data_IF_782400987660
#
_entry.id   IF_782400987660
#
_cell.length_a   1.000
_cell.length_b   1.000
_cell.length_c   1.000
_cell.angle_alpha   90.00
_cell.angle_beta   90.00
_cell.angle_gamma   90.00
#
_symmetry.space_group_name_H-M   'P 1'
#
loop_
_entity.id
_entity.type
_entity.pdbx_description
1 polymer ?
#
# COMPACT_ATOMS: atom_id res chain seq x y z
N UNK A 1 28.10 19.73 13.07
CA UNK A 1 26.50 19.26 13.45
C UNK A 1 25.67 20.56 14.03
N UNK A 2 25.41 21.12 13.26
CA UNK A 2 24.28 22.50 13.71
C UNK A 2 23.37 21.43 14.61
N UNK A 3 22.99 22.26 15.42
CA UNK A 3 22.46 21.46 16.45
C UNK A 3 20.85 21.94 15.92
N UNK A 4 20.62 20.63 15.56
CA UNK A 4 19.37 20.32 15.04
C UNK A 4 18.03 20.83 15.57
N UNK A 5 18.12 21.47 16.42
CA UNK A 5 17.44 21.51 17.65
C UNK A 5 16.96 23.25 17.80
N UNK A 6 17.09 24.00 17.50
CA UNK A 6 16.19 25.47 17.20
C UNK A 6 15.81 25.32 16.37
N UNK A 7 14.26 25.26 16.67
CA UNK A 7 13.04 25.41 16.30
C UNK A 7 12.25 26.76 16.86
N UNK A 8 12.93 27.56 17.37
CA UNK A 8 12.23 28.83 18.10
C UNK A 8 11.47 29.70 17.06
N UNK A 9 12.01 29.74 15.71
CA UNK A 9 11.45 30.14 14.35
C UNK A 9 9.50 29.65 14.05
N UNK A 10 9.79 28.49 14.08
CA UNK A 10 7.93 28.21 14.54
C UNK A 10 7.08 29.10 14.96
N UNK A 11 7.69 29.90 16.19
CA UNK A 11 6.51 31.01 17.08
C UNK A 11 6.35 32.22 16.28
N UNK A 12 7.39 32.54 15.41
CA UNK A 12 7.22 33.58 14.30
C UNK A 12 6.28 33.17 13.15
N UNK A 13 5.90 31.86 12.94
CA UNK A 13 5.41 31.73 11.58
C UNK A 13 4.06 32.31 11.72
N UNK A 14 3.16 31.83 12.79
CA UNK A 14 2.06 32.85 12.57
C UNK A 14 1.06 31.87 13.02
N UNK A 15 1.56 30.39 13.16
CA UNK A 15 0.86 29.32 13.64
C UNK A 15 0.28 29.65 14.62
N UNK A 16 -1.05 28.98 15.04
CA UNK A 16 -1.45 29.01 15.98
C UNK A 16 -1.44 27.95 17.01
N UNK A 17 -1.22 28.47 17.96
CA UNK A 17 -0.37 27.56 19.87
C UNK A 17 -0.79 26.25 19.08
N UNK A 18 -2.05 25.58 19.06
CA UNK A 18 -2.44 24.58 18.72
C UNK A 18 -1.84 23.51 17.38
N UNK A 19 -1.37 24.46 16.24
CA UNK A 19 -0.58 24.15 15.13
C UNK A 19 0.50 23.24 15.11
N UNK A 20 1.33 23.95 16.60
CA UNK A 20 2.84 22.96 16.33
C UNK A 20 2.82 22.51 18.29
N UNK A 21 3.34 21.16 18.36
CA UNK A 21 3.87 20.02 19.79
C UNK A 21 5.18 20.02 20.16
N UNK A 22 5.66 20.38 21.13
CA UNK A 22 6.68 19.56 21.65
C UNK A 22 6.47 18.90 22.49
N UNK A 23 5.79 18.37 22.69
CA UNK A 23 5.14 17.14 23.67
C UNK A 23 5.97 16.28 23.35
N UNK A 24 6.67 15.07 24.66
CA UNK A 24 7.54 14.22 24.26
C UNK A 24 6.27 12.77 23.86
N UNK A 25 5.27 13.05 24.51
CA UNK A 25 4.64 11.67 23.54
C UNK A 25 3.99 12.37 22.42
N UNK A 26 3.51 13.12 21.78
CA UNK A 26 3.53 13.40 20.74
C UNK A 26 4.50 13.32 19.91
N UNK A 27 5.74 13.32 20.28
CA UNK A 27 7.00 13.95 19.26
C UNK A 27 7.34 11.85 19.31
N UNK A 28 6.73 11.04 20.27
CA UNK A 28 7.04 9.72 20.02
C UNK A 28 6.25 9.03 19.49
N UNK A 29 4.87 9.11 18.96
CA UNK A 29 4.01 8.88 18.38
C UNK A 29 4.13 9.29 16.86
N UNK A 30 5.44 10.66 16.64
CA UNK A 30 5.60 10.56 15.14
C UNK A 30 6.99 10.26 14.61
N UNK A 31 7.43 9.33 15.68
CA UNK A 31 9.23 8.33 15.77
C UNK A 31 8.51 6.60 15.20
N UNK A 32 7.11 6.58 15.00
CA UNK A 32 6.98 5.33 14.66
C UNK A 32 5.88 5.05 13.49
N UNK A 33 5.64 3.95 12.86
CA UNK A 33 4.53 3.90 11.96
C UNK A 33 4.01 2.34 12.38
N UNK A 34 3.12 2.01 11.37
CA UNK A 34 2.72 0.19 11.53
C UNK A 34 3.62 -0.39 12.03
N UNK A 35 4.10 -0.33 10.83
CA UNK A 35 5.28 -1.43 10.56
C UNK A 35 6.58 -1.68 11.13
N UNK A 36 6.80 -0.61 11.62
CA UNK A 36 8.39 -0.61 12.23
C UNK A 36 7.89 -0.35 14.08
N UNK A 37 7.79 -1.42 14.57
CA UNK A 37 8.72 -1.15 15.68
C UNK A 37 10.22 -0.35 16.16
N UNK A 38 9.58 0.64 16.83
CA UNK A 38 11.04 1.75 17.01
C UNK A 38 12.15 1.26 18.11
N UNK A 39 13.09 0.55 17.86
CA UNK A 39 14.22 0.85 18.66
C UNK A 39 15.62 1.81 17.83
N UNK A 40 14.71 2.26 16.59
CA UNK A 40 16.14 2.97 15.56
C UNK A 40 15.43 4.24 15.10
N UNK A 41 14.04 4.99 15.26
CA UNK A 41 13.38 6.21 15.22
C UNK A 41 14.24 7.22 16.19
N UNK A 42 14.56 8.30 15.31
CA UNK A 42 14.75 9.49 15.75
C UNK A 42 13.37 10.12 16.24
N UNK A 43 12.53 10.23 17.43
CA UNK A 43 11.65 11.22 17.80
C UNK A 43 12.34 12.72 17.22
N UNK A 44 11.09 13.44 16.65
CA UNK A 44 11.16 14.94 15.83
C UNK A 44 11.48 15.49 17.16
N UNK A 45 12.28 17.13 16.54
CA UNK A 45 12.07 17.85 17.53
C UNK A 45 10.85 18.61 18.23
N UNK A 46 10.07 18.63 17.04
CA UNK A 46 8.63 19.10 16.84
C UNK A 46 7.78 18.14 16.18
N UNK A 47 6.57 18.25 16.22
CA UNK A 47 5.51 18.11 15.87
C UNK A 47 4.77 19.29 14.87
N UNK A 48 4.75 19.25 13.41
CA UNK A 48 3.66 20.99 13.45
C UNK A 48 2.57 20.31 11.97
N UNK A 49 1.38 21.09 12.86
CA UNK A 49 0.41 20.13 11.82
C UNK A 49 -0.32 21.46 10.79
N UNK A 50 0.16 21.95 9.77
CA UNK A 50 -0.51 23.02 8.92
C UNK A 50 -1.90 22.19 8.57
N UNK A 51 -3.14 23.64 8.62
CA UNK A 51 -4.20 23.74 7.82
C UNK A 51 -4.03 24.48 6.57
N UNK A 52 -3.14 24.76 5.72
CA UNK A 52 -3.14 25.00 4.35
C UNK A 52 -1.75 25.09 3.95
N UNK A 53 -1.83 24.91 2.31
CA UNK A 53 -0.51 25.27 1.93
C UNK A 53 0.44 26.48 2.05
N UNK A 54 -0.47 27.12 2.69
CA UNK A 54 0.55 28.76 2.81
C UNK A 54 1.07 28.40 4.40
N UNK A 55 0.88 27.16 5.12
CA UNK A 55 1.56 27.25 6.60
C UNK A 55 2.76 26.35 5.93
N UNK A 56 2.25 24.99 5.43
CA UNK A 56 2.90 24.04 4.51
C UNK A 56 4.46 24.85 3.90
N UNK A 57 4.42 25.68 3.50
CA UNK A 57 5.29 26.80 2.47
C UNK A 57 6.07 27.69 3.40
N UNK A 58 5.41 28.07 4.44
CA UNK A 58 6.15 28.60 5.24
C UNK A 58 7.07 28.44 6.31
N UNK A 59 6.60 26.84 6.75
CA UNK A 59 7.29 25.76 7.65
C UNK A 59 8.50 25.06 6.34
N UNK A 60 8.37 24.88 5.52
CA UNK A 60 9.31 24.70 4.52
C UNK A 60 10.76 25.53 4.81
N UNK A 61 10.03 26.59 3.98
CA UNK A 61 11.25 27.96 3.95
C UNK A 61 12.04 27.88 5.11
N UNK A 62 10.97 28.01 6.17
CA UNK A 62 11.63 28.51 7.47
C UNK A 62 12.74 27.53 7.91
N UNK A 63 11.93 25.98 7.83
CA UNK A 63 13.12 25.32 7.91
C UNK A 63 14.40 25.39 7.34
N UNK A 64 14.06 25.00 5.71
CA UNK A 64 15.41 25.32 4.63
C UNK A 64 16.60 26.46 4.85
N UNK A 65 15.78 27.69 5.37
CA UNK A 65 16.90 28.63 5.81
C UNK A 65 17.61 28.45 7.24
N UNK A 66 16.54 27.70 8.11
CA UNK A 66 18.12 27.24 8.97
C UNK A 66 18.42 26.12 9.44
N UNK A 67 18.34 25.27 7.99
CA UNK A 67 18.83 23.93 7.93
C UNK A 67 18.06 22.63 8.58
N UNK A 68 17.13 22.25 8.96
CA UNK A 68 16.12 21.51 9.71
C UNK A 68 15.93 21.04 8.64
N UNK A 69 15.97 19.41 9.09
CA UNK A 69 15.08 18.53 8.60
C UNK A 69 13.66 19.02 8.99
N UNK A 70 12.99 18.19 7.64
CA UNK A 70 11.59 17.95 7.86
C UNK A 70 11.29 16.46 7.18
N UNK A 71 10.17 15.88 7.67
CA UNK A 71 9.72 14.62 7.66
C UNK A 71 8.45 14.63 7.49
N UNK A 72 7.47 14.75 6.33
CA UNK A 72 6.31 14.39 6.09
C UNK A 72 5.74 13.43 7.09
N UNK A 73 4.65 13.33 7.81
CA UNK A 73 3.78 12.72 8.18
C UNK A 73 2.49 12.72 7.36
N UNK A 74 1.61 11.81 7.45
CA UNK A 74 0.10 11.48 7.48
C UNK A 74 -0.35 10.38 8.66
N UNK A 75 -1.08 9.57 8.18
CA UNK A 75 -1.21 8.63 9.42
C UNK A 75 -0.74 7.44 9.49
N UNK A 76 0.71 7.16 9.38
CA UNK A 76 1.52 6.32 10.01
C UNK A 76 1.54 5.09 9.34
N UNK A 77 0.52 4.99 8.47
CA UNK A 77 0.27 3.55 8.31
C UNK A 77 1.46 2.63 7.42
N UNK A 78 2.51 3.39 7.10
CA UNK A 78 3.59 2.76 6.65
C UNK A 78 4.04 1.75 7.09
N UNK A 79 4.47 0.62 6.23
CA UNK A 79 5.20 -0.46 6.61
C UNK A 79 7.14 -0.25 6.31
N UNK A 80 7.36 0.61 5.93
CA UNK A 80 8.94 0.27 5.49
C UNK A 80 9.82 1.60 6.60
N UNK A 81 9.17 2.41 7.62
CA UNK A 81 9.09 3.33 7.88
C UNK A 81 9.59 4.70 7.52
N UNK A 82 8.43 5.06 6.56
CA UNK A 82 8.62 6.04 5.43
C UNK A 82 8.52 7.20 6.11
N UNK A 83 7.96 7.43 7.21
CA UNK A 83 7.60 9.11 7.74
C UNK A 83 7.98 9.05 9.60
N UNK A 84 9.52 8.09 9.35
CA UNK A 84 10.18 7.99 10.70
C UNK A 84 11.22 8.78 10.38
N UNK A 85 11.59 9.86 11.54
CA UNK A 85 12.41 11.00 11.22
C UNK A 85 14.05 10.06 11.02
N UNK A 86 14.86 10.30 11.11
CA UNK A 86 16.43 9.80 11.18
C UNK A 86 17.14 10.71 11.43
N UNK A 87 16.97 12.15 11.33
CA UNK A 87 17.61 13.38 12.14
C UNK A 87 17.25 14.02 13.08
N UNK A 88 15.89 13.67 13.71
CA UNK A 88 15.29 14.95 14.61
C UNK A 88 14.44 15.94 13.30
N UNK A 89 14.10 17.22 13.64
CA UNK A 89 13.81 18.27 13.18
C UNK A 89 12.23 18.08 12.93
N UNK A 90 11.92 18.55 12.10
CA UNK A 90 9.97 18.54 12.02
C UNK A 90 9.47 17.80 11.60
N UNK A 91 8.05 17.25 12.13
CA UNK A 91 7.37 15.96 11.50
C UNK A 91 6.62 16.95 11.37
N UNK A 92 5.90 16.82 9.75
CA UNK A 92 5.16 17.80 9.41
C UNK A 92 3.57 17.10 8.70
N UNK A 93 2.46 16.76 9.87
CA UNK A 93 1.63 16.17 10.10
C UNK A 93 0.43 16.46 9.22
N UNK A 94 0.56 16.74 7.82
CA UNK A 94 -0.81 16.96 7.55
C UNK A 94 -1.94 16.86 7.31
N UNK A 95 -2.52 15.39 8.63
CA UNK A 95 -3.99 14.87 8.74
C UNK A 95 -4.80 16.04 9.04
N UNK A 96 -4.47 17.34 9.13
CA UNK A 96 -5.60 18.37 8.92
C UNK A 96 -5.77 18.93 7.96
N UNK A 97 -5.26 18.60 7.05
CA UNK A 97 -5.84 18.93 5.60
C UNK A 97 -6.70 18.02 4.97
N UNK A 98 -8.13 17.83 5.57
CA UNK A 98 -8.78 16.94 5.82
C UNK A 98 -9.96 17.09 4.30
N UNK A 99 -10.15 18.55 3.52
CA UNK A 99 -11.10 18.57 2.82
C UNK A 99 -11.50 18.31 1.38
N UNK A 100 -12.18 17.85 1.46
CA UNK A 100 -13.13 17.40 -0.43
C UNK A 100 -13.15 18.84 -1.03
N UNK A 101 -12.23 19.78 -1.70
CA UNK A 101 -12.47 20.76 -2.17
C UNK A 101 -13.48 21.07 -3.32
N UNK A 102 -14.01 19.94 -4.21
CA UNK A 102 -14.59 20.24 -5.28
C UNK A 102 -14.93 18.79 -5.72
N UNK A 103 -16.03 17.88 -6.18
CA UNK A 103 -16.62 17.28 -6.69
C UNK A 103 -17.06 17.69 -8.05
N UNK A 104 -16.13 17.22 -9.34
CA UNK A 104 -16.91 17.50 -10.66
C UNK A 104 -17.22 16.26 -11.36
N UNK A 105 -18.15 15.99 -11.32
CA UNK A 105 -19.31 14.57 -11.89
C UNK A 105 -18.79 14.20 -13.38
N UNK A 106 -19.54 15.66 -14.32
CA UNK A 106 -19.27 15.66 -15.70
C UNK A 106 -17.40 15.25 -15.65
N UNK A 107 -16.64 16.20 -14.80
CA UNK A 107 -15.26 16.03 -15.88
C UNK A 107 -14.93 14.13 -15.18
N UNK A 108 -15.53 13.64 -14.31
CA UNK A 108 -14.87 12.25 -13.66
C UNK A 108 -13.62 12.58 -12.61
N UNK A 109 -14.15 13.69 -12.20
CA UNK A 109 -12.79 14.50 -11.15
C UNK A 109 -13.69 14.83 -9.73
N UNK A 110 -12.35 14.62 -9.00
CA UNK A 110 -12.65 15.42 -7.00
C UNK A 110 -11.06 16.05 -6.89
N UNK A 111 -11.52 17.08 -6.40
CA UNK A 111 -9.85 18.29 -5.75
C UNK A 111 -10.09 17.64 -4.37
N UNK A 112 -9.34 17.06 -3.54
CA UNK A 112 -8.88 17.23 -2.18
C UNK A 112 -7.85 17.29 -1.56
N UNK A 113 -7.86 17.97 -0.41
CA UNK A 113 -6.32 17.84 0.38
C UNK A 113 -5.88 16.23 0.89
N UNK A 114 -4.61 16.98 1.40
CA UNK A 114 -3.84 15.64 1.45
C UNK A 114 -4.08 14.62 2.47
N UNK A 115 -4.60 15.26 4.00
CA UNK A 115 -5.10 14.75 5.21
C UNK A 115 -6.60 13.69 4.60
N UNK A 116 -7.40 13.93 3.90
CA UNK A 116 -8.22 13.14 3.60
C UNK A 116 -8.34 11.70 3.58
N UNK A 117 -8.39 10.75 4.43
CA UNK A 117 -8.96 9.43 4.62
C UNK A 117 -9.48 8.72 3.51
N UNK A 118 -8.72 7.85 2.89
CA UNK A 118 -9.21 7.30 1.46
C UNK A 118 -10.55 6.45 0.87
N UNK A 119 -11.23 6.02 2.16
CA UNK A 119 -12.29 5.50 2.28
C UNK A 119 -13.26 6.71 1.93
N UNK A 120 -13.10 7.70 2.71
CA UNK A 120 -14.23 8.95 3.04
C UNK A 120 -14.66 9.68 1.23
N UNK A 121 -13.50 9.32 0.46
CA UNK A 121 -13.51 9.68 -0.95
C UNK A 121 -14.74 9.28 -1.50
N UNK A 122 -14.63 7.48 -1.21
CA UNK A 122 -15.43 6.69 -2.12
C UNK A 122 -16.87 6.95 -1.73
N UNK A 123 -17.12 7.27 -0.18
CA UNK A 123 -18.56 7.51 0.58
C UNK A 123 -18.83 9.00 0.50
N UNK A 124 -17.92 9.78 -0.32
CA UNK A 124 -18.42 10.92 -0.45
C UNK A 124 -18.98 11.18 -2.22
N UNK A 125 -18.73 9.93 -2.57
CA UNK A 125 -19.23 9.87 -3.95
C UNK A 125 -20.15 9.14 -4.66
N UNK A 126 -20.65 8.31 -3.71
CA UNK A 126 -22.02 7.43 -3.41
C UNK A 126 -22.96 7.72 -4.29
N UNK A 127 -23.48 9.49 -3.80
CA UNK A 127 -24.58 9.68 -4.85
C UNK A 127 -24.27 10.30 -5.86
N UNK A 128 -22.85 10.07 -6.63
CA UNK A 128 -23.01 10.32 -8.04
C UNK A 128 -22.99 9.26 -9.00
N UNK A 129 -22.87 8.58 -7.89
CA UNK A 129 -22.38 6.76 -8.81
C UNK A 129 -21.14 6.70 -9.40
N UNK A 130 -20.46 6.98 -8.61
CA UNK A 130 -18.89 7.58 -9.10
C UNK A 130 -18.27 6.64 -7.92
N UNK A 131 -16.65 6.00 -8.10
CA UNK A 131 -15.78 5.66 -7.37
C UNK A 131 -14.78 6.10 -7.63
N UNK A 132 -13.75 5.61 -6.67
CA UNK A 132 -11.91 6.12 -6.87
C UNK A 132 -11.84 4.34 -6.83
N UNK A 133 -11.10 3.77 -7.70
CA UNK A 133 -10.66 2.36 -7.47
C UNK A 133 -9.11 2.25 -6.48
N UNK A 134 -8.43 3.45 -6.69
CA UNK A 134 -6.66 2.52 -6.15
C UNK A 134 -6.69 2.98 -4.24
N UNK A 135 -7.43 1.54 -4.31
CA UNK A 135 -6.99 1.86 -2.64
C UNK A 135 -6.54 0.14 -1.71
N UNK A 136 -5.73 0.92 -1.20
CA UNK A 136 -4.81 -0.14 -0.76
C UNK A 136 -5.64 -0.69 0.82
N UNK A 137 -5.55 -1.31 1.32
CA UNK A 137 -5.88 -2.52 2.28
C UNK A 137 -6.66 -1.40 3.82
N UNK A 138 -5.21 -0.56 3.67
CA UNK A 138 -5.35 0.22 4.51
C UNK A 138 -6.38 1.79 4.54
N UNK A 139 -7.16 1.64 3.25
CA UNK A 139 -8.15 3.19 2.98
C UNK A 139 -8.95 3.77 3.87
N UNK A 140 -9.09 3.11 5.15
CA UNK A 140 -9.72 3.30 6.02
C UNK A 140 -8.60 4.20 6.74
N UNK A 141 -8.20 3.82 6.86
CA UNK A 141 -6.88 4.90 8.00
C UNK A 141 -5.72 5.63 7.61
N UNK A 142 -5.78 5.31 6.18
CA UNK A 142 -4.70 5.84 5.45
C UNK A 142 -5.08 7.36 4.48
N UNK A 143 -4.24 8.06 4.56
CA UNK A 143 -4.67 9.54 3.99
C UNK A 143 -4.17 9.29 2.49
N UNK A 144 -4.86 10.50 1.67
CA UNK A 144 -4.78 10.54 0.26
C UNK A 144 -3.28 10.81 0.08
N UNK A 145 -2.86 11.59 0.65
CA UNK A 145 -1.66 12.27 0.79
C UNK A 145 -0.12 11.48 0.82
N UNK A 146 -0.74 10.33 1.87
CA UNK A 146 0.27 9.22 2.04
C UNK A 146 0.38 8.24 0.97
N UNK A 147 -0.76 8.05 0.65
CA UNK A 147 -1.13 7.10 -0.80
C UNK A 147 -0.78 7.55 -1.73
N UNK A 148 -0.70 8.67 -2.18
CA UNK A 148 -0.07 9.61 -3.38
C UNK A 148 1.91 9.56 -3.17
N UNK A 149 1.59 10.04 -2.06
CA UNK A 149 3.58 9.53 -1.85
C UNK A 149 4.36 8.33 -1.60
N UNK A 150 3.47 7.25 -1.45
CA UNK A 150 3.53 6.00 -1.60
C UNK A 150 3.72 5.19 -2.94
N UNK A 151 3.01 5.76 -3.98
CA UNK A 151 1.99 5.23 -5.12
C UNK A 151 1.18 3.85 -5.03
N UNK A 152 0.57 3.99 -3.60
CA UNK A 152 -0.37 2.93 -3.18
C UNK A 152 -0.98 2.41 -4.58
N UNK A 153 -1.30 0.98 -4.16
CA UNK A 153 -1.80 0.06 -5.06
C UNK A 153 -2.92 -0.83 -4.22
N UNK A 154 -3.15 -2.10 -4.44
CA UNK A 154 -4.23 -2.70 -3.63
C UNK A 154 -4.94 -4.34 -4.59
N UNK A 155 -5.82 -4.25 -3.91
CA UNK A 155 -6.26 -6.07 -4.54
C UNK A 155 -6.81 -5.40 -6.12
N UNK A 156 -7.02 -4.46 -6.15
CA UNK A 156 -8.14 -3.68 -7.15
C UNK A 156 -6.90 -3.26 -8.36
N UNK A 157 -5.68 -3.40 -8.26
CA UNK A 157 -4.55 -2.95 -9.13
C UNK A 157 -4.25 -3.29 -10.66
N UNK A 158 -4.54 -5.10 -10.41
CA UNK A 158 -5.07 -5.56 -11.62
C UNK A 158 -5.92 -5.24 -12.56
N UNK A 159 -6.79 -4.36 -12.39
CA UNK A 159 -7.94 -3.69 -13.15
C UNK A 159 -7.95 -2.29 -13.63
N UNK A 160 -7.58 -1.90 -12.42
CA UNK A 160 -7.67 -0.21 -12.28
C UNK A 160 -6.41 0.49 -12.46
N UNK A 161 -4.98 -0.05 -12.19
CA UNK A 161 -3.51 0.62 -12.10
C UNK A 161 -3.77 1.13 -10.81
N UNK A 162 -2.58 1.85 -10.77
CA UNK A 162 -1.94 2.07 -9.31
C UNK A 162 -2.30 3.86 -9.37
N UNK A 163 -1.79 4.36 -8.31
CA UNK A 163 -2.72 5.99 -7.50
C UNK A 163 -2.07 6.77 -9.11
N UNK A 164 -1.18 6.45 -9.40
CA UNK A 164 -0.38 7.53 -10.19
C UNK A 164 -1.54 7.47 -11.51
N UNK A 165 -1.73 6.75 -11.79
CA UNK A 165 -2.72 6.56 -13.57
C UNK A 165 -3.67 7.48 -12.60
N UNK A 166 -4.48 7.56 -11.66
CA UNK A 166 -5.44 8.14 -11.20
C UNK A 166 -5.37 10.03 -10.81
N UNK A 167 -3.79 10.37 -10.48
CA UNK A 167 -3.43 11.06 -10.03
C UNK A 167 -3.66 12.47 -11.36
N UNK A 168 -4.11 13.76 -11.70
CA UNK A 168 -4.50 14.28 -12.73
C UNK A 168 -3.75 15.68 -12.29
N UNK A 169 -3.74 16.10 -11.25
CA UNK A 169 -2.62 17.39 -11.05
C UNK A 169 -2.24 17.31 -9.62
N UNK A 170 -1.37 17.60 -9.23
CA UNK A 170 -0.98 18.12 -7.76
C UNK A 170 -0.91 19.47 -7.20
N UNK A 171 -0.73 20.41 -6.16
CA UNK A 171 -0.49 21.13 -5.77
C UNK A 171 0.75 20.64 -5.01
N UNK A 172 1.88 21.17 -4.91
CA UNK A 172 3.22 20.74 -4.22
C UNK A 172 3.78 21.96 -3.54
N UNK A 173 4.46 21.85 -2.47
CA UNK A 173 5.17 22.42 -1.85
C UNK A 173 6.38 22.17 -1.98
N UNK A 174 7.59 22.63 -2.67
CA UNK A 174 9.46 22.17 -2.69
C UNK A 174 10.26 22.68 -1.10
N UNK A 175 11.30 21.99 -1.37
CA UNK A 175 11.55 22.12 0.35
C UNK A 175 12.18 23.87 0.45
N UNK A 176 12.29 24.79 -0.13
CA UNK A 176 12.49 25.79 -0.28
C UNK A 176 11.03 26.63 -0.50
N UNK A 177 9.92 26.27 0.40
CA UNK A 177 8.70 26.81 0.17
C UNK A 177 8.07 27.17 -1.03
N UNK A 178 8.32 26.95 -2.27
CA UNK A 178 7.83 27.12 -3.55
C UNK A 178 6.81 25.99 -3.64
N UNK A 179 5.77 26.67 -3.85
CA UNK A 179 4.07 26.35 -4.43
C UNK A 179 4.05 25.86 -6.13
N UNK A 180 4.42 24.95 -6.13
CA UNK A 180 3.76 24.17 -7.86
C UNK A 180 2.87 23.24 -8.14
N UNK A 181 2.36 23.88 -9.27
CA UNK A 181 1.41 23.23 -9.77
C UNK A 181 1.85 22.31 -10.62
N UNK A 182 1.33 20.70 -10.63
CA UNK A 182 1.72 19.68 -11.62
C UNK A 182 0.66 19.34 -12.11
N UNK A 183 0.81 19.03 -13.65
CA UNK A 183 -0.42 18.32 -14.02
C UNK A 183 -1.43 18.96 -14.65
N UNK A 184 -2.62 18.39 -15.29
CA UNK A 184 -3.70 19.01 -15.65
C UNK A 184 -4.87 18.66 -15.47
N UNK A 185 -5.71 19.11 -14.98
CA UNK A 185 -7.31 18.63 -15.26
C UNK A 185 -7.67 18.17 -16.30
N UNK A 186 -7.57 18.37 -17.33
CA UNK A 186 -7.09 17.81 -18.93
C UNK A 186 -7.04 15.93 -18.76
N UNK A 187 -7.50 15.25 -19.53
CA UNK A 187 -7.24 13.81 -19.89
C UNK A 187 -6.30 13.51 -20.24
N UNK A 188 -5.69 14.56 -21.52
CA UNK A 188 -4.47 14.53 -21.86
C UNK A 188 -3.54 15.34 -22.12
N UNK A 189 -2.37 15.34 -22.10
CA UNK A 189 -1.26 16.82 -22.34
C UNK A 189 -0.27 16.23 -23.59
N UNK A 190 0.18 17.12 -24.20
CA UNK A 190 1.48 16.66 -25.35
C UNK A 190 2.47 17.89 -24.92
N UNK A 191 1.99 18.59 -23.64
CA UNK A 191 3.00 20.38 -23.26
C UNK A 191 3.62 20.09 -22.18
N UNK A 192 4.95 20.27 -21.88
CA UNK A 192 5.98 19.66 -20.92
C UNK A 192 6.00 18.75 -20.56
N UNK A 193 7.18 18.46 -19.50
CA UNK A 193 7.14 17.25 -18.85
C UNK A 193 5.85 16.88 -18.00
N UNK A 194 6.24 15.66 -17.78
CA UNK A 194 5.30 14.59 -16.86
C UNK A 194 5.52 14.89 -14.75
N UNK A 195 5.79 15.83 -14.81
CA UNK A 195 6.23 16.01 -13.46
C UNK A 195 5.59 15.58 -11.84
N UNK A 196 4.09 15.43 -12.68
CA UNK A 196 3.47 14.76 -11.17
C UNK A 196 4.00 13.50 -10.89
N UNK A 197 4.20 12.77 -12.35
CA UNK A 197 4.84 11.55 -11.80
C UNK A 197 6.13 10.95 -11.13
N UNK A 198 6.79 12.21 -11.05
CA UNK A 198 7.97 12.18 -10.54
C UNK A 198 7.71 11.91 -8.64
N UNK A 199 6.77 13.16 -8.42
CA UNK A 199 6.16 13.64 -6.96
C UNK A 199 5.44 12.16 -6.57
N UNK A 200 4.74 11.61 -7.45
CA UNK A 200 3.82 10.22 -6.70
C UNK A 200 4.71 9.45 -7.01
N UNK A 201 4.89 8.75 -5.48
CA UNK A 201 5.88 7.54 -5.41
C UNK A 201 7.02 8.36 -4.87
N UNK A 202 7.33 9.10 -4.37
CA UNK A 202 8.47 10.13 -4.55
C UNK A 202 8.96 9.87 -2.37
N UNK A 203 7.68 9.59 -2.02
CA UNK A 203 7.96 9.15 -0.23
C UNK A 203 8.03 10.66 0.26
N UNK A 204 7.62 11.83 -0.33
CA UNK A 204 7.84 13.14 0.51
C UNK A 204 8.82 13.73 0.34
N UNK A 205 9.83 12.80 -0.06
CA UNK A 205 11.87 13.23 -0.32
C UNK A 205 11.52 14.56 -1.63
N UNK A 206 11.11 14.80 -2.76
CA UNK A 206 11.02 15.80 -3.38
C UNK A 206 9.71 16.91 -3.36
N UNK A 207 8.91 16.96 -2.15
CA UNK A 207 8.46 17.77 -1.74
C UNK A 207 6.84 17.35 -1.06
N UNK A 208 6.21 18.33 -0.80
CA UNK A 208 4.55 18.17 0.24
C UNK A 208 3.47 18.01 -0.65
N UNK A 209 2.81 17.26 -1.15
CA UNK A 209 1.70 17.39 -1.55
C UNK A 209 0.57 17.86 -0.57
N UNK A 210 0.09 19.06 -1.20
CA UNK A 210 -1.25 19.68 -0.04
C UNK A 210 -2.77 19.96 -0.73
N UNK A 211 -2.59 19.28 -2.13
CA UNK A 211 -3.87 19.07 -2.74
C UNK A 211 -3.22 17.87 -4.11
N UNK A 212 -4.44 17.58 -4.25
CA UNK A 212 -4.80 16.50 -5.70
C UNK A 212 -5.99 16.53 -6.64
N UNK A 213 -6.14 16.89 -7.32
CA UNK A 213 -7.16 16.39 -8.37
C UNK A 213 -6.83 14.89 -8.93
N UNK A 214 -7.92 14.19 -8.53
CA UNK A 214 -8.07 12.48 -8.67
C UNK A 214 -9.08 12.35 -10.04
N UNK A 215 -8.63 11.57 -10.83
CA UNK A 215 -9.93 10.49 -12.00
C UNK A 215 -10.31 10.21 -10.87
N UNK A 216 -12.22 9.83 -11.44
CA UNK A 216 -12.86 8.68 -11.20
C UNK A 216 -13.79 8.27 -12.26
N UNK A 217 -14.36 6.95 -11.91
CA UNK A 217 -15.25 5.94 -12.58
C UNK A 217 -16.03 5.89 -12.29
N UNK A 218 -17.05 5.91 -12.94
CA UNK A 218 -18.23 4.87 -12.80
C UNK A 218 -18.30 3.65 -11.59
N UNK A 219 -19.27 3.55 -10.91
CA UNK A 219 -19.41 2.18 -10.28
C UNK A 219 -20.18 1.06 -11.13
N UNK A 220 -19.14 -0.12 -11.04
CA UNK A 220 -19.75 -1.12 -11.82
C UNK A 220 -20.39 -1.43 -11.52
N UNK A 221 -21.71 -1.75 -12.51
CA UNK A 221 -23.09 -2.20 -12.29
C UNK A 221 -23.36 -3.49 -11.91
N UNK A 222 -22.37 -4.31 -12.05
CA UNK A 222 -22.28 -5.67 -11.52
C UNK A 222 -21.26 -6.07 -10.56
N UNK A 223 -21.45 -6.49 -9.63
CA UNK A 223 -20.10 -7.29 -8.86
C UNK A 223 -20.47 -8.58 -8.39
N UNK A 224 -19.00 -9.44 -8.48
CA UNK A 224 -19.22 -10.27 -8.03
C UNK A 224 -18.02 -11.41 -7.96
N UNK A 225 -18.01 -11.66 -6.73
CA UNK A 225 -16.78 -12.31 -6.54
C UNK A 225 -16.95 -13.73 -5.87
N UNK A 226 -15.74 -14.31 -5.55
CA UNK A 226 -15.74 -15.82 -5.30
C UNK A 226 -14.58 -17.09 -5.20
N UNK A 227 -14.16 -18.08 -4.65
CA UNK A 227 -12.73 -18.75 -4.73
C UNK A 227 -12.93 -19.87 -5.45
N UNK A 228 -11.34 -19.84 -5.81
CA UNK A 228 -11.40 -21.31 -6.86
C UNK A 228 -9.93 -22.18 -5.71
N UNK A 229 -10.33 -23.20 -5.44
CA UNK A 229 -9.48 -24.54 -4.68
C UNK A 229 -8.52 -25.05 -5.66
N UNK A 230 -7.28 -25.39 -5.78
CA UNK A 230 -6.44 -25.75 -6.34
C UNK A 230 -5.80 -27.22 -5.64
N UNK A 231 -5.22 -27.72 -6.53
CA UNK A 231 -4.76 -28.98 -6.13
C UNK A 231 -3.25 -28.66 -5.70
N UNK A 232 -2.61 -27.65 -6.17
CA UNK A 232 -1.57 -27.35 -5.56
C UNK A 232 -0.99 -25.37 -6.08
N UNK A 233 -0.04 -24.95 -5.24
CA UNK A 233 0.11 -23.83 -5.30
C UNK A 233 0.98 -23.37 -6.48
N UNK A 234 1.57 -24.29 -7.48
CA UNK A 234 2.17 -23.98 -8.50
C UNK A 234 1.00 -24.37 -9.71
N UNK A 235 -0.08 -25.44 -9.35
CA UNK A 235 -1.51 -25.09 -10.23
C UNK A 235 -2.21 -24.20 -9.98
N UNK A 236 -2.08 -23.26 -8.77
CA UNK A 236 -2.87 -22.29 -8.70
C UNK A 236 -2.14 -20.99 -9.50
N UNK A 237 -0.52 -20.72 -8.97
CA UNK A 237 0.18 -19.41 -9.90
C UNK A 237 -0.05 -19.79 -11.39
N UNK A 238 0.13 -21.14 -11.92
CA UNK A 238 0.15 -21.36 -13.35
C UNK A 238 -1.54 -20.74 -13.98
N UNK A 239 -2.80 -20.75 -13.27
CA UNK A 239 -3.96 -20.55 -13.52
C UNK A 239 -3.79 -19.21 -13.57
N UNK A 240 -3.38 -18.63 -12.65
CA UNK A 240 -3.41 -17.25 -12.67
C UNK A 240 -2.72 -16.18 -13.63
N UNK A 241 -1.63 -17.11 -13.99
CA UNK A 241 -0.65 -16.33 -14.91
C UNK A 241 -1.70 -16.80 -16.22
N UNK A 242 -1.78 -17.73 -16.52
CA UNK A 242 -2.80 -18.12 -17.74
C UNK A 242 -4.04 -17.04 -17.84
N UNK A 243 -4.47 -16.90 -16.54
CA UNK A 243 -5.71 -15.89 -17.04
C UNK A 243 -5.47 -14.83 -17.45
N UNK A 244 -4.26 -14.15 -16.72
CA UNK A 244 -4.21 -12.55 -16.90
C UNK A 244 -3.20 -12.82 -18.30
N UNK A 245 -2.65 -13.81 -18.99
CA UNK A 245 -2.46 -13.57 -19.98
C UNK A 245 -3.23 -14.10 -21.11
N UNK A 246 -4.86 -14.53 -20.91
CA UNK A 246 -5.31 -14.96 -21.68
C UNK A 246 -6.28 -13.36 -21.80
N UNK A 247 -6.28 -12.53 -21.06
CA UNK A 247 -6.93 -10.83 -21.18
C UNK A 247 -8.42 -11.05 -20.31
N UNK A 248 -8.17 -11.77 -19.32
CA UNK A 248 -9.57 -12.25 -18.08
C UNK A 248 -9.54 -10.78 -17.65
N UNK A 249 -10.60 -10.21 -18.07
CA UNK A 249 -10.54 -8.86 -16.78
C UNK A 249 -11.39 -9.09 -15.47
N UNK A 250 -10.27 -9.70 -14.90
CA UNK A 250 -10.77 -9.66 -13.28
C UNK A 250 -10.44 -8.14 -12.71
N UNK A 251 -10.99 -7.83 -11.45
CA UNK A 251 -10.96 -6.58 -10.40
C UNK A 251 -10.15 -6.96 -9.75
N UNK A 252 -10.29 -8.10 -8.90
CA UNK A 252 -9.22 -8.85 -8.11
C UNK A 252 -8.67 -10.23 -8.02
N UNK A 253 -7.80 -10.29 -7.94
CA UNK A 253 -7.00 -11.62 -8.52
C UNK A 253 -6.39 -12.44 -6.71
N UNK A 254 -6.39 -13.01 -5.77
CA UNK A 254 -5.79 -13.18 -4.80
C UNK A 254 -5.47 -14.49 -4.60
N UNK A 255 -4.09 -14.74 -4.61
CA UNK A 255 -3.38 -15.73 -3.83
C UNK A 255 -3.62 -16.13 -2.49
N UNK A 256 -3.72 -17.43 -1.93
CA UNK A 256 -4.00 -17.92 -0.59
C UNK A 256 -3.24 -18.76 -0.47
N UNK A 257 -1.88 -18.54 0.10
CA UNK A 257 -1.38 -20.21 0.83
C UNK A 257 -2.29 -21.12 1.28
N UNK A 258 -1.81 -22.68 1.45
CA UNK A 258 -2.33 -23.14 2.74
C UNK A 258 -2.11 -23.13 4.16
N UNK A 259 -1.16 -22.22 4.24
CA UNK A 259 -0.40 -21.72 5.70
C UNK A 259 -1.26 -20.26 6.04
N UNK A 260 -1.74 -19.65 5.18
CA UNK A 260 -2.46 -18.53 4.90
C UNK A 260 -4.17 -18.75 5.43
N UNK A 261 -4.42 -20.07 4.23
CA UNK A 261 -5.85 -20.25 4.78
C UNK A 261 -5.94 -20.84 6.19
N UNK A 262 -5.06 -21.71 7.43
CA UNK A 262 -5.04 -22.19 8.42
C UNK A 262 -5.07 -21.00 9.68
N UNK A 263 -4.46 -20.23 9.26
CA UNK A 263 -4.55 -19.21 9.77
C UNK A 263 -6.23 -17.97 9.92
N UNK A 264 -6.38 -17.65 8.73
CA UNK A 264 -7.75 -17.54 8.86
C UNK A 264 -8.34 -18.18 9.43
N UNK A 265 -8.93 -19.28 9.22
CA UNK A 265 -9.54 -20.76 10.14
C UNK A 265 -9.44 -20.48 11.20
N UNK A 266 -8.37 -20.51 11.65
CA UNK A 266 -8.37 -20.17 13.12
C UNK A 266 -8.98 -19.10 13.74
N UNK A 267 -8.83 -17.42 13.30
CA UNK A 267 -8.56 -15.94 13.99
C UNK A 267 -10.31 -15.50 13.36
N UNK A 268 -11.26 -16.51 12.12
CA UNK A 268 -12.47 -16.02 11.71
C UNK A 268 -13.45 -16.84 11.82
N UNK A 269 -12.97 -18.44 12.24
CA UNK A 269 -13.71 -19.69 12.50
C UNK A 269 -14.55 -20.08 10.81
N UNK A 270 -13.89 -20.04 10.05
CA UNK A 270 -14.19 -20.23 8.56
C UNK A 270 -13.75 -21.51 8.59
N UNK A 271 -14.46 -21.77 7.46
CA UNK A 271 -13.92 -23.68 7.15
C UNK A 271 -13.41 -23.33 5.53
N UNK A 272 -12.30 -22.29 5.27
CA UNK A 272 -11.79 -22.58 4.11
C UNK A 272 -11.14 -23.76 4.17
N UNK A 273 -11.08 -24.47 2.84
CA UNK A 273 -9.94 -25.68 2.65
C UNK A 273 -8.82 -25.63 2.83
N UNK A 274 -7.82 -26.28 3.23
CA UNK A 274 -6.41 -26.69 3.69
C UNK A 274 -5.86 -27.12 2.29
N UNK A 275 -5.98 -26.18 1.66
CA UNK A 275 -5.24 -26.01 -0.03
C UNK A 275 -5.05 -24.28 -0.51
N UNK A 276 -4.49 -24.19 -1.40
CA UNK A 276 -4.29 -23.18 -1.95
C UNK A 276 -5.83 -22.86 -2.70
N UNK A 277 -5.61 -21.34 -3.18
CA UNK A 277 -7.03 -20.78 -3.23
C UNK A 277 -6.56 -19.70 -4.17
N UNK A 278 -7.52 -19.09 -4.81
CA UNK A 278 -7.45 -17.88 -5.27
C UNK A 278 -8.88 -17.15 -4.97
N UNK A 279 -9.15 -16.37 -4.51
CA UNK A 279 -9.71 -14.83 -4.24
C UNK A 279 -10.21 -14.37 -5.75
N UNK A 280 -11.37 -14.25 -6.17
CA UNK A 280 -11.78 -13.90 -7.54
C UNK A 280 -12.58 -12.50 -7.35
N UNK A 281 -12.75 -11.22 -7.76
CA UNK A 281 -13.77 -10.27 -7.87
C UNK A 281 -13.77 -10.23 -9.16
N UNK A 282 -14.93 -9.96 -10.34
CA UNK A 282 -15.32 -9.45 -11.55
C UNK A 282 -16.03 -8.20 -11.28
N UNK A 283 -15.63 -7.33 -11.78
CA UNK A 283 -16.48 -5.96 -12.14
C UNK A 283 -16.58 -5.46 -13.39
N UNK A 284 -18.12 -5.72 -14.00
CA UNK A 284 -18.94 -5.52 -15.48
C UNK A 284 -19.81 -4.45 -15.11
N UNK A 285 -19.72 -3.39 -16.40
CA UNK A 285 -21.01 -2.83 -16.86
C UNK A 285 -21.89 -3.66 -17.63
N UNK A 286 -21.86 -4.61 -17.68
CA UNK A 286 -22.83 -5.71 -18.49
C UNK A 286 -23.08 -6.80 -17.81
N UNK A 287 -22.85 -8.17 -18.41
CA UNK A 287 -22.88 -9.27 -18.25
C UNK A 287 -21.04 -10.07 -17.71
N UNK A 288 -21.35 -10.61 -16.02
CA UNK A 288 -19.89 -11.23 -15.75
C UNK A 288 -19.63 -12.63 -16.07
N UNK A 289 -20.94 -13.41 -16.48
CA UNK A 289 -20.75 -14.77 -16.46
C UNK A 289 -19.70 -15.26 -17.58
N UNK A 290 -19.84 -14.62 -18.98
CA UNK A 290 -18.88 -14.73 -19.94
C UNK A 290 -17.21 -14.50 -19.43
N UNK A 291 -16.88 -13.85 -18.60
CA UNK A 291 -15.68 -14.06 -18.21
C UNK A 291 -15.58 -14.88 -17.05
N UNK A 292 -16.44 -15.10 -16.19
CA UNK A 292 -16.31 -16.07 -14.88
C UNK A 292 -16.49 -17.57 -15.74
N UNK A 293 -16.95 -17.96 -16.93
CA UNK A 293 -16.63 -19.12 -17.92
C UNK A 293 -15.42 -19.31 -18.32
N UNK A 294 -15.35 -18.23 -18.85
CA UNK A 294 -13.82 -17.94 -19.21
C UNK A 294 -12.40 -18.25 -18.51
N UNK A 295 -12.66 -17.72 -17.62
CA UNK A 295 -11.53 -17.79 -16.10
C UNK A 295 -11.83 -19.59 -15.78
N UNK A 296 -12.92 -19.87 -15.34
CA UNK A 296 -13.44 -20.90 -15.11
C UNK A 296 -13.02 -22.59 -16.29
N UNK A 297 -12.77 -22.01 -17.49
CA UNK A 297 -11.95 -22.72 -18.27
C UNK A 297 -10.49 -23.02 -18.12
N UNK A 298 -10.23 -22.00 -18.06
CA UNK A 298 -8.18 -22.22 -17.98
C UNK A 298 -8.10 -22.61 -16.72
N UNK A 299 -8.90 -22.01 -15.37
CA UNK A 299 -8.56 -23.02 -14.34
C UNK A 299 -8.91 -24.45 -14.24
N UNK A 300 -9.52 -24.75 -14.87
CA UNK A 300 -9.84 -26.21 -15.23
C UNK A 300 -8.67 -27.08 -15.83
N UNK A 301 -7.99 -26.15 -16.84
CA UNK A 301 -7.04 -26.57 -17.41
C UNK A 301 -5.66 -26.46 -16.57
N UNK A 302 -5.31 -26.02 -15.30
CA UNK A 302 -4.84 -25.78 -14.71
C UNK A 302 -5.06 -26.36 -13.20
N UNK A 303 -5.82 -27.43 -13.22
CA UNK A 303 -5.31 -27.98 -11.84
C UNK A 303 -6.77 -27.79 -10.73
N UNK A 304 -7.63 -27.23 -11.00
CA UNK A 304 -8.78 -26.74 -10.35
C UNK A 304 -10.13 -27.73 -9.82
N UNK A 305 -9.72 -27.55 -8.35
CA UNK A 305 -10.53 -28.86 -7.79
C UNK A 305 -11.92 -28.15 -7.46
N UNK A 306 -12.23 -27.01 -7.56
CA UNK A 306 -13.47 -26.33 -7.39
C UNK A 306 -13.62 -24.68 -7.69
N UNK A 307 -14.47 -23.87 -8.15
CA UNK A 307 -14.48 -22.57 -8.28
C UNK A 307 -16.26 -22.62 -7.66
N UNK A 308 -16.28 -21.49 -6.56
CA UNK A 308 -17.86 -21.33 -6.17
C UNK A 308 -17.64 -19.18 -6.52
N UNK A 309 -18.98 -19.65 -6.56
CA UNK A 309 -19.13 -17.99 -6.74
C UNK A 309 -19.89 -17.30 -5.93
N UNK A 310 -19.51 -16.59 -5.37
CA UNK A 310 -20.81 -16.16 -4.33
C UNK A 310 -22.11 -15.65 -4.78
N UNK A 311 -23.14 -16.26 -3.89
CA UNK A 311 -24.68 -16.36 -4.36
C UNK A 311 -25.02 -15.09 -3.36
N UNK A 312 -24.45 -14.33 -2.91
CA UNK A 312 -24.95 -13.25 -1.81
C UNK A 312 -23.36 -12.78 -1.26
N UNK A 313 -24.03 -10.98 -1.69
CA UNK A 313 -23.51 -9.95 -0.81
C UNK A 313 -22.68 -10.24 0.13
N UNK A 314 -23.17 -10.54 1.62
CA UNK A 314 -23.17 -11.02 2.47
C UNK A 314 -22.06 -12.16 2.55
N UNK A 315 -21.96 -13.51 1.70
CA UNK A 315 -21.16 -14.56 1.55
C UNK A 315 -19.77 -13.72 1.04
N UNK A 316 -19.82 -12.81 0.13
CA UNK A 316 -18.45 -12.20 -0.72
C UNK A 316 -17.61 -11.34 0.59
N UNK A 317 -18.90 -10.68 1.12
CA UNK A 317 -17.79 -9.88 1.82
C UNK A 317 -16.71 -9.84 3.43
N UNK A 318 -17.94 -11.86 3.65
CA UNK A 318 -17.01 -11.76 4.81
C UNK A 318 -15.72 -12.73 4.48
N UNK A 319 -15.70 -13.45 3.26
CA UNK A 319 -14.29 -13.98 2.47
C UNK A 319 -13.11 -13.09 2.41
N UNK A 320 -13.97 -11.43 2.01
CA UNK A 320 -12.94 -9.93 1.73
C UNK A 320 -12.37 -9.47 3.14
N UNK A 321 -13.26 -9.80 4.30
CA UNK A 321 -12.81 -9.15 5.68
C UNK A 321 -11.63 -10.38 5.98
N UNK A 322 -11.89 -11.44 5.94
CA UNK A 322 -11.21 -12.39 6.34
C UNK A 322 -9.49 -12.06 5.83
N UNK A 323 -9.74 -11.61 4.29
CA UNK A 323 -8.52 -11.50 3.84
C UNK A 323 -7.84 -10.56 3.67
N UNK A 324 -8.93 -9.26 4.05
CA UNK A 324 -8.20 -7.95 5.02
C UNK A 324 -7.40 -7.87 6.13
N UNK A 325 -7.89 -8.86 7.16
CA UNK A 325 -7.70 -8.89 8.43
C UNK A 325 -6.26 -10.38 8.20
N UNK A 326 -6.34 -10.95 7.44
CA UNK A 326 -4.94 -11.74 7.42
C UNK A 326 -3.95 -11.24 7.66
N UNK A 327 -3.33 -10.11 7.53
CA UNK A 327 -1.48 -9.54 8.12
C UNK A 327 -1.98 -9.76 9.41
N UNK A 328 -2.94 -8.91 9.71
CA UNK A 328 -3.22 -8.61 11.48
C UNK A 328 -3.10 -10.49 12.30
N UNK A 329 -3.90 -11.25 11.15
CA UNK A 329 -4.26 -12.91 12.29
C UNK A 329 -2.84 -13.60 11.84
N UNK A 330 -1.95 -13.32 11.09
CA UNK A 330 -1.17 -13.55 10.96
C UNK A 330 -0.18 -13.16 12.41
N UNK A 331 0.23 -12.17 12.38
CA UNK A 331 0.23 -11.81 13.64
C UNK A 331 0.42 -11.64 14.85
N UNK A 332 -0.93 -12.73 14.88
CA UNK A 332 -1.64 -13.39 16.16
C UNK A 332 -1.66 -14.57 16.43
N UNK A 333 -0.88 -15.30 15.36
CA UNK A 333 -1.35 -16.66 15.12
C UNK A 333 -0.82 -17.67 15.83
N UNK A 334 0.82 -16.93 16.72
CA UNK A 334 1.02 -18.16 17.74
C UNK A 334 1.51 -17.16 18.73
N UNK A 335 1.52 -17.65 20.34
CA UNK A 335 1.84 -16.51 20.88
C UNK A 335 3.43 -17.12 21.75
N UNK A 336 4.02 -17.98 20.64
CA UNK A 336 5.21 -17.80 20.88
C UNK A 336 6.28 -17.47 19.78
N UNK A 337 5.60 -16.89 18.61
CA UNK A 337 6.23 -16.53 17.75
C UNK A 337 6.01 -15.12 17.54
N UNK A 338 6.77 -14.14 16.66
CA UNK A 338 6.20 -13.06 16.30
C UNK A 338 6.40 -12.87 14.73
N UNK A 339 5.56 -12.55 13.63
CA UNK A 339 6.00 -11.71 13.00
C UNK A 339 7.23 -11.11 12.11
N UNK A 340 8.39 -10.90 11.61
CA UNK A 340 9.11 -9.85 10.78
C UNK A 340 8.20 -9.23 10.11
N UNK A 341 8.66 -7.87 9.65
CA UNK A 341 8.14 -6.85 8.35
C UNK A 341 7.55 -8.02 7.52
N UNK A 342 6.17 -7.40 6.64
CA UNK A 342 5.90 -8.06 5.48
C UNK A 342 7.25 -7.86 4.72
N UNK A 343 7.29 -8.47 4.06
CA UNK A 343 8.34 -8.84 2.47
C UNK A 343 6.95 -8.64 1.75
N UNK A 344 6.99 -7.88 0.82
CA UNK A 344 6.53 -7.42 -0.35
C UNK A 344 7.46 -7.20 -1.81
N UNK A 345 7.20 -8.20 -2.61
CA UNK A 345 7.74 -8.29 -3.71
C UNK A 345 6.83 -8.19 -5.04
N UNK A 346 7.22 -7.72 -6.05
CA UNK A 346 6.68 -7.83 -7.12
C UNK A 346 7.80 -8.81 -8.43
N UNK A 347 7.38 -9.47 -9.13
CA UNK A 347 7.96 -9.92 -9.71
C UNK A 347 7.13 -10.18 -11.46
N UNK A 348 7.40 -9.95 -12.81
CA UNK A 348 6.72 -10.24 -13.72
C UNK A 348 6.09 -11.71 -13.62
N UNK A 349 4.88 -11.47 -14.39
CA UNK A 349 4.00 -12.25 -14.63
C UNK A 349 4.24 -14.03 -14.48
N UNK A 350 5.33 -13.95 -15.72
CA UNK A 350 5.92 -15.33 -16.57
C UNK A 350 6.58 -15.87 -14.88
N UNK A 351 7.15 -15.10 -13.52
CA UNK A 351 7.97 -15.31 -12.88
C UNK A 351 7.54 -15.31 -11.49
N UNK A 352 6.15 -15.68 -11.47
CA UNK A 352 5.22 -15.34 -10.16
C UNK A 352 5.11 -16.85 -9.82
N UNK A 353 4.80 -17.99 -10.63
CA UNK A 353 4.89 -19.16 -10.18
C UNK A 353 6.48 -19.16 -9.28
N UNK A 354 7.79 -18.89 -9.97
CA UNK A 354 8.85 -19.30 -10.06
C UNK A 354 9.00 -18.74 -8.22
N UNK A 355 9.11 -17.42 -7.57
CA UNK A 355 9.00 -16.81 -6.68
C UNK A 355 8.09 -17.40 -5.58
N UNK A 356 7.01 -18.01 -5.94
CA UNK A 356 6.33 -18.25 -4.62
C UNK A 356 6.48 -19.68 -4.30
N UNK A 357 7.00 -20.48 -5.79
CA UNK A 357 7.58 -21.83 -4.87
C UNK A 357 9.07 -21.66 -4.31
N UNK A 358 9.72 -20.33 -4.73
CA UNK A 358 11.33 -20.31 -4.09
C UNK A 358 10.77 -20.06 -2.51
N UNK A 359 9.53 -19.04 -2.31
CA UNK A 359 8.98 -18.95 -0.77
C UNK A 359 9.10 -20.26 -0.09
N UNK A 360 7.82 -21.71 -0.67
CA UNK A 360 7.82 -22.11 -0.50
C UNK A 360 8.83 -23.17 -0.21
N UNK A 361 10.01 -23.20 -0.85
CA UNK A 361 11.55 -24.00 -0.71
C UNK A 361 11.91 -23.44 0.37
N UNK A 362 12.16 -22.43 0.17
CA UNK A 362 12.78 -21.69 2.00
C UNK A 362 11.73 -22.32 2.92
N UNK A 363 10.73 -22.49 3.14
CA UNK A 363 10.28 -22.83 4.38
C UNK A 363 10.31 -23.92 4.46
N UNK A 364 10.00 -24.76 3.55
CA UNK A 364 10.04 -26.60 3.61
C UNK A 364 12.14 -26.60 4.21
N UNK A 365 12.74 -26.08 3.38
CA UNK A 365 14.18 -26.55 3.77
C UNK A 365 14.21 -26.53 5.12
N UNK A 366 13.99 -24.87 5.50
CA UNK A 366 14.25 -24.51 6.82
C UNK A 366 13.70 -25.13 8.36
N UNK A 367 12.43 -25.89 7.32
CA UNK A 367 11.21 -26.03 8.91
C UNK A 367 10.71 -24.83 9.57
N UNK A 368 10.55 -23.61 8.42
CA UNK A 368 9.76 -22.41 8.78
C UNK A 368 8.34 -21.87 8.51
N UNK A 369 7.57 -21.49 9.30
CA UNK A 369 6.67 -20.89 8.87
C UNK A 369 6.11 -19.74 8.26
N UNK A 370 6.20 -19.64 6.71
CA UNK A 370 6.14 -18.56 6.04
C UNK A 370 5.10 -18.56 5.17
N UNK A 371 3.86 -17.93 6.02
CA UNK A 371 2.50 -17.12 4.92
C UNK A 371 2.52 -16.67 3.98
N UNK A 372 2.09 -16.78 2.64
CA UNK A 372 2.53 -16.12 1.77
C UNK A 372 0.90 -16.03 0.93
N UNK A 373 1.03 -14.89 0.32
CA UNK A 373 -0.72 -14.30 0.19
C UNK A 373 -0.32 -13.20 -0.84
N UNK A 374 -1.39 -12.36 -1.60
CA UNK A 374 -1.23 -11.16 -2.36
C UNK A 374 -1.66 -11.57 -3.57
N UNK A 375 -1.65 -9.90 -3.75
CA UNK A 375 -1.99 -9.00 -5.31
C UNK A 375 -1.39 -9.66 -6.44
N UNK A 376 -1.99 -10.96 -6.60
CA UNK A 376 -1.18 -12.24 -8.22
C UNK A 376 -1.63 -11.79 -9.05
N UNK A 377 -2.83 -11.03 -9.11
CA UNK A 377 -2.97 -10.48 -10.86
C UNK A 377 -1.77 -9.25 -11.32
N UNK A 378 -1.10 -8.83 -10.54
CA UNK A 378 -0.03 -8.13 -10.92
C UNK A 378 1.59 -8.44 -10.42
N UNK A 379 2.21 -9.65 -9.96
CA UNK A 379 2.87 -10.17 -9.69
C UNK A 379 3.01 -10.34 -8.64
N UNK A 380 2.40 -9.43 -7.68
CA UNK A 380 2.95 -9.14 -6.35
C UNK A 380 2.38 -10.32 -5.15
N UNK A 381 3.87 -10.53 -4.25
CA UNK A 381 3.25 -11.59 -3.11
C UNK A 381 4.33 -10.79 -1.58
N UNK A 382 3.09 -10.88 -1.02
CA UNK A 382 3.37 -10.98 0.60
C UNK A 382 3.69 -11.97 0.97
N UNK A 383 4.68 -11.71 1.96
CA UNK A 383 5.26 -12.86 2.74
C UNK A 383 5.68 -12.20 3.87
N UNK A 384 6.07 -13.57 4.89
CA UNK A 384 6.65 -13.32 6.34
C UNK A 384 7.19 -14.31 6.86
N UNK A 385 8.43 -14.40 7.72
CA UNK A 385 8.93 -15.24 8.81
C UNK A 385 8.58 -14.70 10.31
N UNK A 386 7.74 -15.88 10.37
CA UNK A 386 7.23 -16.21 11.65
C UNK A 386 9.11 -16.90 12.10
N UNK A 387 9.09 -15.84 13.63
CA UNK A 387 10.47 -16.01 14.61
C UNK A 387 10.24 -16.02 15.91
N UNK A 388 11.13 -16.85 16.76
CA UNK A 388 11.25 -16.52 18.10
C UNK A 388 11.67 -15.37 18.89
N UNK A 389 10.97 -14.07 19.18
CA UNK A 389 11.10 -13.24 19.41
C UNK A 389 12.60 -13.52 20.70
N UNK A 390 12.49 -13.81 21.33
CA UNK A 390 13.52 -14.17 22.49
C UNK A 390 14.75 -14.75 21.99
N UNK A 391 15.21 -15.58 20.89
CA UNK A 391 16.00 -16.01 19.89
C UNK A 391 16.55 -15.31 19.30
N UNK A 392 18.16 -14.05 19.32
CA UNK A 392 18.56 -13.57 18.30
C UNK A 392 18.93 -14.00 17.27
N UNK A 393 19.37 -15.04 17.45
CA UNK A 393 19.45 -15.95 15.99
C UNK A 393 19.00 -16.50 15.00
N UNK A 394 17.49 -16.49 16.16
CA UNK A 394 16.73 -17.33 15.23
C UNK A 394 16.26 -15.60 14.39
N UNK A 395 15.73 -14.49 15.15
CA UNK A 395 15.22 -13.44 14.32
C UNK A 395 16.72 -13.15 13.42
N UNK A 396 17.58 -13.16 13.47
CA UNK A 396 19.09 -12.91 12.81
C UNK A 396 18.61 -13.90 11.23
N UNK A 397 18.03 -14.78 11.32
CA UNK A 397 18.34 -16.16 10.68
C UNK A 397 17.20 -15.64 9.66
N UNK A 398 15.76 -15.12 10.85
CA UNK A 398 14.69 -15.05 9.43
C UNK A 398 14.52 -13.75 8.33
N UNK A 399 15.24 -12.97 9.28
CA UNK A 399 16.09 -11.92 7.94
C UNK A 399 16.50 -11.91 7.18
N UNK A 400 17.68 -13.16 7.31
CA UNK A 400 18.68 -13.13 5.97
C UNK A 400 17.31 -13.86 5.36
N UNK A 401 16.63 -14.80 5.35
CA UNK A 401 15.19 -15.60 4.93
C UNK A 401 14.61 -14.71 3.88
N UNK A 402 14.44 -13.37 4.59
CA UNK A 402 13.26 -12.54 3.90
C UNK A 402 14.13 -11.82 2.71
N UNK A 403 15.58 -11.43 2.99
CA UNK A 403 16.86 -10.83 2.31
C UNK A 403 16.70 -11.72 1.10
N UNK A 404 17.11 -12.93 0.74
CA UNK A 404 16.92 -14.11 -0.03
C UNK A 404 15.68 -14.22 -0.66
N UNK A 405 14.09 -13.65 -0.35
CA UNK A 405 13.61 -13.50 -1.46
C UNK A 405 13.59 -12.45 -1.96
N UNK A 406 14.11 -11.00 -1.44
CA UNK A 406 14.24 -9.84 -2.21
C UNK A 406 15.12 -10.25 -3.18
N UNK A 407 16.36 -11.26 -3.32
CA UNK A 407 17.46 -10.85 -4.07
C UNK A 407 16.59 -11.97 -4.64
N UNK A 408 16.20 -12.89 -4.45
CA UNK A 408 15.55 -13.84 -6.21
C UNK A 408 14.76 -13.14 -6.71
N UNK A 409 13.81 -12.20 -6.12
CA UNK A 409 13.19 -11.28 -7.08
C UNK A 409 13.72 -10.72 -8.17
N UNK A 410 14.50 -9.20 -7.33
CA UNK A 410 15.78 -8.97 -8.23
C UNK A 410 16.16 -9.91 -9.30
N UNK A 411 16.75 -10.95 -9.26
CA UNK A 411 17.11 -11.89 -10.19
C UNK A 411 16.30 -12.42 -11.24
N UNK A 412 14.83 -12.74 -10.58
CA UNK A 412 14.25 -12.84 -11.74
C UNK A 412 13.58 -11.55 -12.49
N UNK A 413 13.96 -10.28 -12.11
CA UNK A 413 13.72 -8.83 -13.35
C UNK A 413 11.96 -7.88 -12.36
N UNK A 414 12.26 -8.81 -11.27
CA UNK A 414 11.38 -7.83 -10.10
C UNK A 414 11.95 -6.77 -9.16
N UNK A 415 11.07 -6.36 -8.64
CA UNK A 415 11.53 -5.39 -7.50
C UNK A 415 11.56 -5.59 -6.18
N UNK A 416 12.42 -4.79 -5.07
CA UNK A 416 12.20 -5.29 -3.60
C UNK A 416 11.37 -4.70 -3.27
N UNK A 417 10.15 -3.99 -3.31
CA UNK A 417 8.70 -3.69 -3.05
C UNK A 417 7.62 -3.13 -4.00
N UNK A 418 6.42 -3.86 -3.79
CA UNK A 418 5.63 -4.11 -4.88
C UNK A 418 4.47 -2.54 -4.64
N UNK A 419 4.28 -2.65 -3.44
CA UNK A 419 3.55 -1.57 -2.88
C UNK A 419 3.70 -0.90 -1.62
N UNK A 420 4.39 -1.44 -0.62
CA UNK A 420 4.97 -0.91 0.82
C UNK A 420 5.71 0.37 0.63
N UNK A 421 6.61 0.81 -0.35
CA UNK A 421 7.54 2.05 -1.02
C UNK A 421 8.94 1.45 -0.20
N UNK A 422 10.13 2.46 -0.46
CA UNK A 422 11.40 2.00 -0.08
C UNK A 422 11.54 2.15 1.62
N UNK A 423 10.75 3.55 2.06
CA UNK A 423 11.22 4.07 3.50
C UNK A 423 12.67 3.70 3.62
N UNK A 424 13.19 3.18 4.88
CA UNK A 424 13.46 2.81 5.38
C UNK A 424 14.58 1.24 5.75
N UNK A 425 13.83 0.60 5.69
CA UNK A 425 13.65 -0.59 5.47
C UNK A 425 14.26 -1.48 4.26
N UNK A 426 13.93 -1.09 2.96
CA UNK A 426 14.27 -1.53 1.86
C UNK A 426 15.72 -0.64 1.09
N UNK A 427 15.64 0.18 1.73
CA UNK A 427 17.37 1.50 0.78
C UNK A 427 18.51 0.69 0.77
N UNK A 428 18.87 -1.00 1.52
CA UNK A 428 19.89 -2.00 0.83
C UNK A 428 19.60 -1.78 -0.53
N UNK A 429 18.77 -2.44 -0.86
CA UNK A 429 18.27 -3.29 -1.95
C UNK A 429 18.66 -2.17 -3.22
N UNK A 430 18.04 -1.58 -3.06
CA UNK A 430 18.42 0.00 -4.20
C UNK A 430 19.47 -0.23 -5.17
N UNK A 431 20.94 -0.10 -4.60
CA UNK A 431 21.47 -0.16 -5.48
C UNK A 431 21.71 -1.92 -6.44
N UNK A 432 21.38 -2.65 -6.02
CA UNK A 432 21.23 -4.00 -6.80
C UNK A 432 19.89 -4.11 -7.65
N UNK A 433 18.96 -2.94 -7.55
CA UNK A 433 17.44 -2.61 -8.36
C UNK A 433 18.34 -1.87 -9.12
N UNK A 434 18.55 -0.90 -9.42
CA UNK A 434 18.64 0.31 -10.26
C UNK A 434 20.41 0.33 -10.43
#
# INVERSE_FOLDING_TARGET
>A
MADATDITFLADLGLASDQYSVDETVRAEHATDWGTDDADGVAPTAVVYPESTADVAAVLEAANDHAIPVTPYAAGTSLEGNPIPTRGGISLDCTRMDAIEAIRPADLQIDVEPGLIGSEINAALEEYGLFFPPMPQSADISTIGGMIANDASGAKTVKYGEIHEWVRALEVVLADGSVVELGSKAKKSSSGYNLKDLIVGSEGTLGVVTRATLELTPKPAQIRGGRAVFESVTAATDAISAAITAGIDVATIELIDPLSARITNEEFDLDLPDAPMVFLEFHAAHSIETEVDRCRAIFDDHGLLRMDMASEPAEMERLWEARSDLANAVGRYREDLRMLTFGDVTVPMGEYSTIVGYIRSLAAEHDRLIPAFGHAGDGNVHYTVLVDPDDPDDVAFGKELMDRIIDRALELGGTATGEHGIGRGKREFMTAEH
#
